data_IF_500419022118
#
_entry.id   IF_500419022118
#
_cell.length_a   1.000
_cell.length_b   1.000
_cell.length_c   1.000
_cell.angle_alpha   90.00
_cell.angle_beta   90.00
_cell.angle_gamma   90.00
#
_symmetry.space_group_name_H-M   'P 1'
#
loop_
_entity.id
_entity.type
_entity.pdbx_description
1 polymer ?
#
# COMPACT_ATOMS: atom_id res chain seq x y z
N UNK A 1 24.13 14.37 -49.99
CA UNK A 1 23.01 14.35 -49.63
C UNK A 1 22.16 13.11 -49.91
N UNK A 2 22.42 12.14 -50.68
CA UNK A 2 21.73 10.63 -51.03
C UNK A 2 22.07 9.77 -49.64
N UNK A 3 22.80 9.79 -48.90
CA UNK A 3 23.36 8.70 -47.78
C UNK A 3 22.39 8.55 -46.69
N UNK A 4 22.22 9.69 -46.05
CA UNK A 4 20.70 9.74 -45.22
C UNK A 4 19.29 9.33 -45.72
N UNK A 5 19.20 9.26 -46.74
CA UNK A 5 17.20 8.68 -47.24
C UNK A 5 17.44 7.19 -47.41
N UNK A 6 18.69 6.98 -47.93
CA UNK A 6 18.87 5.14 -48.07
C UNK A 6 19.16 4.66 -46.81
N UNK A 7 19.79 5.41 -45.75
CA UNK A 7 19.80 4.57 -44.09
C UNK A 7 18.40 4.28 -43.88
N UNK A 8 17.74 5.43 -43.76
CA UNK A 8 16.10 5.61 -43.17
C UNK A 8 15.41 4.48 -43.91
N UNK A 9 15.48 4.05 -44.68
CA UNK A 9 14.74 3.05 -45.91
C UNK A 9 15.29 1.78 -45.49
N UNK A 10 16.54 1.90 -45.16
CA UNK A 10 17.27 0.09 -44.57
C UNK A 10 16.50 -0.43 -44.08
N UNK A 11 15.61 -2.17 -44.87
CA UNK A 11 15.19 -2.95 -44.04
C UNK A 11 14.83 -2.83 -42.50
N UNK A 12 16.37 -2.87 -42.48
CA UNK A 12 16.56 -3.46 -40.74
C UNK A 12 16.12 -1.95 -39.99
N UNK A 13 16.24 -1.28 -40.63
CA UNK A 13 15.79 0.37 -39.26
C UNK A 13 14.57 0.15 -39.27
N UNK A 14 13.44 -0.02 -39.89
CA UNK A 14 12.48 -0.33 -40.62
C UNK A 14 11.44 -1.47 -39.45
N UNK A 15 12.21 -2.26 -39.76
CA UNK A 15 12.14 -3.32 -38.82
C UNK A 15 12.29 -2.92 -37.17
N UNK A 16 13.29 -2.35 -37.05
CA UNK A 16 13.42 -1.81 -35.53
C UNK A 16 12.60 -0.86 -34.88
N UNK A 17 12.06 0.06 -36.12
CA UNK A 17 10.65 0.98 -35.34
C UNK A 17 9.49 0.23 -35.23
N UNK A 18 9.28 -0.44 -36.78
CA UNK A 18 7.97 -1.33 -35.55
C UNK A 18 8.34 -2.39 -34.85
N UNK A 19 9.29 -2.71 -34.37
CA UNK A 19 9.46 -4.00 -33.22
C UNK A 19 9.40 -2.95 -32.09
N UNK A 20 10.03 -1.83 -32.51
CA UNK A 20 9.95 -0.49 -31.12
C UNK A 20 8.51 -0.15 -30.58
N UNK A 21 8.18 0.19 -32.06
CA UNK A 21 6.12 0.75 -31.62
C UNK A 21 5.81 -0.37 -31.14
N UNK A 22 5.82 -1.50 -31.70
CA UNK A 22 4.97 -2.40 -30.99
C UNK A 22 5.20 -2.72 -29.24
N UNK A 23 6.26 -2.86 -28.90
CA UNK A 23 6.70 -2.97 -27.76
C UNK A 23 6.46 -1.42 -27.12
N UNK A 24 6.50 -0.48 -27.53
CA UNK A 24 5.59 0.88 -26.81
C UNK A 24 4.28 0.54 -26.73
N UNK A 25 3.49 0.02 -27.57
CA UNK A 25 2.06 0.09 -27.84
C UNK A 25 1.66 -1.43 -26.89
N UNK A 26 2.33 -2.06 -26.57
CA UNK A 26 1.84 -3.52 -25.42
C UNK A 26 2.33 -3.01 -24.75
N UNK A 27 3.37 -2.26 -23.79
CA UNK A 27 3.88 -1.51 -22.83
C UNK A 27 2.53 -0.79 -22.10
N UNK A 28 2.30 0.67 -23.02
CA UNK A 28 0.92 1.32 -22.51
C UNK A 28 0.04 0.34 -22.16
N UNK A 29 -0.65 -0.84 -23.44
CA UNK A 29 -1.94 -1.68 -22.77
C UNK A 29 -1.68 -2.57 -21.80
N UNK A 30 -0.37 -2.64 -21.47
CA UNK A 30 -0.41 -3.41 -20.26
C UNK A 30 0.09 -3.23 -19.22
N UNK A 31 0.23 -1.58 -19.02
CA UNK A 31 0.45 -0.78 -17.62
C UNK A 31 -1.51 -0.43 -17.21
N UNK A 32 -2.34 -0.80 -18.17
CA UNK A 32 -3.44 -0.55 -17.84
C UNK A 32 -4.03 1.06 -17.32
N UNK A 33 -4.95 1.40 -16.56
CA UNK A 33 -5.36 2.65 -16.70
C UNK A 33 -5.04 3.49 -15.17
N UNK A 34 -4.30 4.54 -15.23
CA UNK A 34 -4.05 5.43 -14.33
C UNK A 34 -4.94 6.21 -14.07
N UNK A 35 -4.55 5.92 -12.61
CA UNK A 35 -5.72 6.78 -11.65
C UNK A 35 -5.30 8.41 -11.91
N UNK A 36 -5.96 9.01 -12.57
CA UNK A 36 -5.19 10.67 -13.04
C UNK A 36 -5.93 11.74 -11.86
N UNK A 37 -7.31 10.95 -11.11
CA UNK A 37 -8.19 12.51 -10.21
C UNK A 37 -7.03 12.30 -8.82
N UNK A 38 -7.06 13.41 -9.13
CA UNK A 38 -6.68 14.32 -7.56
C UNK A 38 -7.55 14.73 -6.41
N UNK A 39 -7.65 13.81 -6.04
CA UNK A 39 -8.81 13.78 -4.54
C UNK A 39 -8.08 14.01 -3.27
N UNK A 40 -8.25 15.10 -2.59
CA UNK A 40 -8.39 15.14 -1.20
C UNK A 40 -8.50 14.62 -0.19
N UNK A 41 -7.82 13.65 0.53
CA UNK A 41 -8.09 13.08 1.37
C UNK A 41 -8.12 13.57 2.73
N UNK A 42 -7.75 14.78 2.96
CA UNK A 42 -7.80 15.42 4.18
C UNK A 42 -8.62 15.27 5.02
N UNK A 43 -8.73 14.84 6.72
CA UNK A 43 -9.63 14.51 7.19
C UNK A 43 -10.37 12.83 7.19
N UNK A 44 -9.45 12.24 6.29
CA UNK A 44 -9.55 10.74 6.51
C UNK A 44 -8.68 10.46 7.06
N UNK A 45 -8.97 9.28 7.46
CA UNK A 45 -7.73 7.92 8.29
C UNK A 45 -7.71 6.88 7.46
N UNK A 46 -6.43 6.60 7.53
CA UNK A 46 -6.37 4.79 6.78
C UNK A 46 -5.42 4.24 8.00
N UNK A 47 -5.58 2.86 7.40
CA UNK A 47 -4.89 1.84 8.18
C UNK A 47 -4.18 1.23 6.91
N UNK A 48 -2.73 1.39 7.06
CA UNK A 48 -2.01 0.33 6.02
C UNK A 48 -0.87 -1.22 6.63
N UNK A 49 -1.36 -2.14 6.54
CA UNK A 49 -0.61 -2.70 6.97
C UNK A 49 0.69 -3.29 6.07
N UNK A 50 1.83 -3.29 6.87
CA UNK A 50 3.31 -4.17 5.74
C UNK A 50 3.49 -2.77 5.21
N UNK A 51 3.31 -1.25 5.80
CA UNK A 51 3.60 -0.15 5.03
C UNK A 51 5.04 0.13 5.12
N UNK A 52 6.34 -0.71 5.74
CA UNK A 52 7.36 -0.17 6.10
C UNK A 52 8.26 -0.36 4.66
N UNK A 53 7.97 -1.06 3.79
CA UNK A 53 8.94 -1.38 2.66
C UNK A 53 7.68 -1.48 1.47
N UNK A 54 7.98 -1.65 0.15
CA UNK A 54 7.49 -1.97 -1.52
C UNK A 54 6.11 -1.02 -1.77
N UNK A 55 5.41 -1.80 -1.99
CA UNK A 55 3.36 -0.68 -2.52
C UNK A 55 2.96 -0.45 -1.35
N UNK A 56 3.09 -1.33 0.35
CA UNK A 56 2.62 -0.46 1.21
C UNK A 56 2.77 1.25 1.85
N UNK A 57 4.35 0.78 1.70
CA UNK A 57 5.03 2.42 1.87
C UNK A 57 5.04 3.43 0.81
N UNK A 58 4.84 2.91 -0.49
CA UNK A 58 4.61 3.49 -1.47
C UNK A 58 2.73 4.63 -1.56
N UNK A 59 2.16 3.32 -1.02
CA UNK A 59 0.54 3.59 -0.48
C UNK A 59 0.51 4.68 0.36
N UNK A 60 1.35 4.57 1.35
CA UNK A 60 1.27 5.27 2.52
C UNK A 60 1.90 7.15 1.86
N UNK A 61 2.73 6.67 1.30
CA UNK A 61 3.48 8.22 0.25
C UNK A 61 2.40 9.08 -0.09
N UNK A 62 1.22 8.16 -0.63
CA UNK A 62 0.20 8.74 -1.93
C UNK A 62 -0.53 9.33 -1.08
N UNK A 63 -1.01 8.58 -0.25
CA UNK A 63 -2.13 8.65 0.65
C UNK A 63 -1.56 10.16 1.41
N UNK A 64 -0.49 10.67 1.96
CA UNK A 64 0.50 11.66 2.89
C UNK A 64 0.16 12.81 1.80
N UNK A 65 0.51 12.68 0.50
CA UNK A 65 0.42 14.25 -0.38
C UNK A 65 -0.57 14.57 -0.43
N UNK A 66 -2.15 13.56 -0.32
CA UNK A 66 -3.03 14.24 -0.24
C UNK A 66 -3.75 14.54 0.76
N UNK A 67 -2.73 14.73 2.12
CA UNK A 67 -3.31 15.04 3.14
C UNK A 67 -3.94 14.56 4.47
N UNK A 68 -3.68 13.19 3.63
CA UNK A 68 -4.78 12.03 4.80
C UNK A 68 -3.79 11.83 5.93
N UNK A 69 -4.49 11.25 6.83
CA UNK A 69 -4.00 10.68 8.47
C UNK A 69 -3.82 9.10 8.67
N UNK A 70 -2.48 8.51 8.22
CA UNK A 70 -2.38 7.46 8.12
C UNK A 70 -1.55 6.81 9.20
N UNK A 71 -2.25 5.31 9.66
CA UNK A 71 -1.39 4.67 10.66
C UNK A 71 -0.64 3.28 9.82
N UNK A 72 0.42 3.09 9.96
CA UNK A 72 1.43 2.44 9.41
C UNK A 72 1.51 1.43 10.59
N UNK A 73 1.05 0.17 10.23
CA UNK A 73 0.92 -1.12 10.62
C UNK A 73 1.79 -2.15 10.84
N UNK A 74 2.81 -1.91 11.57
CA UNK A 74 4.20 -2.85 10.63
C UNK A 74 5.08 -3.75 12.01
N UNK A 75 5.14 -4.88 11.55
CA UNK A 75 5.60 -5.90 12.94
C UNK A 75 7.29 -5.29 13.61
N UNK A 76 7.63 -4.86 12.34
CA UNK A 76 9.54 -4.20 12.67
C UNK A 76 9.16 -2.55 12.74
N UNK A 77 9.20 -1.60 13.88
CA UNK A 77 9.07 -0.34 13.88
C UNK A 77 10.31 0.34 14.08
N UNK A 78 10.89 -0.75 13.70
CA UNK A 78 12.86 0.78 13.35
C UNK A 78 12.18 0.87 12.31
N UNK A 79 12.15 -0.05 11.32
CA UNK A 79 12.06 0.07 9.23
C UNK A 79 10.79 0.50 8.99
N UNK A 80 9.80 0.67 10.28
CA UNK A 80 8.69 1.48 10.01
C UNK A 80 8.51 2.78 10.34
N UNK A 81 9.72 3.00 11.33
CA UNK A 81 9.73 4.59 11.53
C UNK A 81 10.90 5.61 11.05
N UNK A 82 11.88 4.94 9.93
CA UNK A 82 12.80 4.95 9.30
C UNK A 82 11.73 5.88 8.11
N UNK A 83 10.89 4.24 7.35
CA UNK A 83 10.09 4.90 6.44
C UNK A 83 9.21 6.00 6.89
N UNK A 84 8.60 6.25 7.94
CA UNK A 84 7.49 7.15 8.20
C UNK A 84 8.45 8.37 8.07
N UNK A 85 9.72 8.59 8.64
CA UNK A 85 9.93 9.65 8.68
C UNK A 85 10.59 10.22 7.25
N UNK A 86 11.19 9.37 6.41
CA UNK A 86 11.51 9.71 5.08
C UNK A 86 10.04 10.31 4.41
N UNK A 87 8.72 10.20 4.92
CA UNK A 87 7.57 10.01 4.21
C UNK A 87 7.12 11.14 4.33
N UNK A 88 7.32 11.56 5.55
CA UNK A 88 7.39 13.26 6.32
C UNK A 88 7.75 13.94 5.95
N UNK A 89 9.44 13.65 5.65
CA UNK A 89 10.26 14.34 5.11
C UNK A 89 9.57 14.95 3.43
N UNK A 90 9.69 14.16 3.12
CA UNK A 90 8.98 14.10 1.38
C UNK A 90 7.53 14.90 1.41
N UNK A 91 6.59 14.38 1.75
CA UNK A 91 4.96 15.21 1.79
C UNK A 91 5.11 16.04 2.64
N UNK A 92 5.71 16.57 3.40
CA UNK A 92 5.58 17.55 5.04
C UNK A 92 4.19 17.37 5.25
N UNK A 93 3.61 16.11 5.53
CA UNK A 93 2.50 15.44 6.52
C UNK A 93 2.56 14.84 7.33
N UNK A 94 2.44 15.64 8.68
CA UNK A 94 2.93 15.37 9.90
C UNK A 94 1.77 14.37 10.74
N UNK A 95 0.96 13.83 10.14
CA UNK A 95 -0.35 13.22 10.77
C UNK A 95 -0.18 11.69 9.64
N UNK A 96 1.29 11.33 10.02
CA UNK A 96 1.71 9.81 9.78
C UNK A 96 2.08 9.15 11.35
N UNK A 97 1.40 8.21 11.20
CA UNK A 97 1.67 7.53 12.74
C UNK A 97 2.35 6.19 12.46
N UNK A 98 3.05 5.14 13.34
CA UNK A 98 3.99 3.98 13.25
C UNK A 98 3.32 3.23 14.45
N UNK A 99 2.71 2.16 14.35
CA UNK A 99 1.94 1.33 15.27
C UNK A 99 2.50 -0.64 14.81
N UNK A 100 2.78 -1.37 15.87
CA UNK A 100 3.17 -2.29 16.33
C UNK A 100 1.72 -3.47 15.66
N UNK A 101 2.19 -4.00 14.81
CA UNK A 101 1.16 -4.92 14.42
C UNK A 101 1.81 -6.57 13.76
N UNK A 102 1.92 -7.47 14.60
CA UNK A 102 2.33 -8.68 13.86
C UNK A 102 1.14 -9.52 13.78
N UNK A 103 1.02 -9.48 12.74
CA UNK A 103 -0.34 -10.50 12.31
C UNK A 103 -0.37 -12.29 12.32
N UNK A 104 1.50 -12.62 12.60
CA UNK A 104 1.78 -13.68 13.21
C UNK A 104 0.83 -14.21 14.50
N UNK A 105 -0.01 -13.26 14.76
CA UNK A 105 0.05 -13.30 16.65
C UNK A 105 -1.08 -12.55 16.98
N UNK A 106 -2.57 -13.24 16.97
CA UNK A 106 -3.66 -12.71 17.42
C UNK A 106 -4.11 -11.60 18.07
N UNK A 107 -3.07 -12.05 19.04
CA UNK A 107 -3.11 -11.49 20.85
C UNK A 107 -2.19 -9.76 20.09
N UNK A 108 -1.32 -10.00 19.28
CA UNK A 108 -0.65 -8.23 18.94
C UNK A 108 -1.72 -7.64 17.58
N UNK A 109 -2.83 -8.03 17.67
CA UNK A 109 -4.21 -8.08 16.20
C UNK A 109 -4.83 -7.08 17.50
N UNK A 110 -5.37 -7.68 18.26
CA UNK A 110 -6.12 -7.01 19.32
C UNK A 110 -5.52 -5.88 19.84
N UNK A 111 -4.51 -6.19 20.59
CA UNK A 111 -3.81 -4.77 21.01
C UNK A 111 -3.51 -3.43 20.00
N UNK A 112 -3.06 -3.99 19.13
CA UNK A 112 -3.18 -2.77 18.05
C UNK A 112 -4.47 -1.89 18.30
N UNK A 113 -5.58 -2.79 17.64
CA UNK A 113 -6.98 -2.61 17.64
C UNK A 113 -7.31 -1.78 18.46
N UNK A 114 -7.08 -2.47 20.05
CA UNK A 114 -7.29 -1.65 21.08
C UNK A 114 -6.84 -0.16 21.33
N UNK A 115 -5.52 -0.62 20.92
CA UNK A 115 -4.40 0.96 20.80
C UNK A 115 -5.44 1.73 19.84
N UNK A 116 -5.48 1.45 18.52
CA UNK A 116 -6.02 2.40 17.44
C UNK A 116 -7.71 2.91 18.22
N UNK A 117 -8.29 1.98 18.61
CA UNK A 117 -9.71 2.86 19.14
C UNK A 117 -9.86 3.50 20.65
N UNK A 118 -8.72 4.06 20.76
CA UNK A 118 -8.15 4.85 22.14
C UNK A 118 -7.84 5.93 21.39
N UNK A 119 -7.59 6.37 20.21
CA UNK A 119 -6.64 7.60 19.45
C UNK A 119 -7.66 8.02 18.43
N UNK A 120 -8.70 7.01 17.95
CA UNK A 120 -9.19 7.20 16.67
C UNK A 120 -10.85 6.72 16.91
N UNK A 121 -11.67 7.33 16.67
CA UNK A 121 -12.81 7.00 16.83
C UNK A 121 -13.65 6.34 15.44
N UNK A 122 -12.61 6.71 14.15
CA UNK A 122 -13.47 6.48 12.50
C UNK A 122 -12.24 6.09 11.84
N UNK A 123 -12.63 4.92 11.32
CA UNK A 123 -11.48 4.77 10.36
C UNK A 123 -12.51 4.97 9.15
N UNK A 124 -11.93 5.46 7.99
CA UNK A 124 -12.25 5.35 6.95
C UNK A 124 -11.94 4.55 5.40
N UNK A 125 -10.34 3.72 5.53
CA UNK A 125 -10.16 2.84 4.53
C UNK A 125 -9.04 1.71 5.67
N UNK A 126 -9.17 0.75 5.44
CA UNK A 126 -8.16 -0.09 6.28
C UNK A 126 -7.90 -0.87 4.65
N UNK A 127 -6.06 -1.03 4.24
CA UNK A 127 -5.81 -1.77 3.40
C UNK A 127 -4.80 -2.71 4.10
N UNK A 128 -4.97 -4.11 4.11
CA UNK A 128 -4.74 -5.25 4.10
C UNK A 128 -3.26 -5.81 2.85
N UNK A 129 -2.13 -4.90 2.92
CA UNK A 129 -1.02 -5.28 2.26
C UNK A 129 -0.34 -5.75 2.65
N UNK A 130 0.03 -6.14 3.78
CA UNK A 130 0.93 -7.08 4.07
C UNK A 130 0.65 -8.45 4.17
N UNK A 131 2.14 -8.80 3.62
CA UNK A 131 1.63 -10.61 3.65
C UNK A 131 3.51 -11.52 3.26
N UNK A 132 3.40 -12.36 3.46
CA UNK A 132 4.86 -13.48 3.44
C UNK A 132 4.37 -14.58 2.20
N UNK A 133 5.47 -14.78 2.09
CA UNK A 133 5.12 -15.57 0.77
C UNK A 133 6.82 -16.57 0.76
N UNK A 134 6.67 -17.83 0.37
CA UNK A 134 8.08 -18.63 0.06
C UNK A 134 8.68 -18.41 1.39
N UNK A 135 8.12 -18.21 2.72
CA UNK A 135 9.04 -18.49 3.99
C UNK A 135 9.04 -19.71 4.45
N UNK A 136 9.83 -20.21 5.00
CA UNK A 136 10.03 -21.68 5.88
C UNK A 136 8.69 -21.98 6.19
N UNK A 137 8.99 -23.44 6.50
CA UNK A 137 7.21 -23.90 7.22
C UNK A 137 7.60 -24.08 8.41
N UNK A 138 6.80 -22.83 8.73
CA UNK A 138 6.87 -22.47 10.57
C UNK A 138 5.31 -22.48 10.75
N UNK A 139 4.72 -22.27 12.11
CA UNK A 139 3.36 -21.89 12.53
C UNK A 139 3.58 -20.78 13.36
N UNK A 140 2.16 -20.17 13.47
CA UNK A 140 2.06 -18.75 14.15
C UNK A 140 1.82 -18.94 15.72
N UNK A 141 1.87 -18.15 16.54
CA UNK A 141 2.17 -17.98 17.64
C UNK A 141 0.77 -18.81 18.06
N UNK A 142 -0.42 -18.40 17.30
CA UNK A 142 -1.68 -19.41 17.16
C UNK A 142 -2.19 -20.60 16.78
N UNK A 143 -0.70 -20.93 16.28
CA UNK A 143 -0.55 -22.73 15.58
C UNK A 143 -1.10 -22.73 14.23
N UNK A 144 -1.58 -21.51 13.44
CA UNK A 144 -2.16 -21.54 11.67
C UNK A 144 -0.68 -21.72 11.38
N UNK A 145 -0.43 -22.12 10.12
CA UNK A 145 0.69 -22.37 8.57
C UNK A 145 0.73 -21.23 8.80
N UNK A 146 2.03 -20.27 8.42
CA UNK A 146 2.83 -19.07 8.89
C UNK A 146 1.93 -18.23 7.50
N UNK A 147 1.88 -18.59 6.46
CA UNK A 147 1.19 -18.00 5.35
C UNK A 147 -0.64 -17.81 5.35
N UNK A 148 -0.58 -18.96 5.82
CA UNK A 148 -2.35 -18.91 6.30
C UNK A 148 -3.04 -18.12 7.25
N UNK A 149 -1.66 -17.66 8.39
CA UNK A 149 -2.44 -17.16 9.74
C UNK A 149 -2.03 -15.54 9.18
N UNK A 150 -0.86 -15.17 8.83
CA UNK A 150 -0.38 -13.77 8.63
C UNK A 150 -1.09 -13.20 6.76
N UNK A 151 -1.35 -13.61 5.89
CA UNK A 151 -2.04 -13.48 5.23
C UNK A 151 -3.37 -12.98 5.26
N UNK A 152 -4.43 -14.29 5.59
CA UNK A 152 -5.27 -14.28 5.72
C UNK A 152 -6.08 -13.89 7.28
N UNK A 153 -5.37 -14.99 8.60
CA UNK A 153 -6.53 -15.51 10.00
C UNK A 153 -6.07 -13.78 10.71
N UNK A 154 -4.92 -13.36 10.27
CA UNK A 154 -4.41 -11.67 11.24
C UNK A 154 -5.39 -11.20 10.39
N UNK A 155 -5.47 -11.14 9.08
CA UNK A 155 -6.14 -9.86 8.57
C UNK A 155 -7.75 -10.01 8.47
N UNK A 156 -8.08 -10.68 8.43
CA UNK A 156 -9.70 -11.18 9.16
C UNK A 156 -9.65 -11.06 10.08
N UNK A 157 -9.12 -11.17 11.25
CA UNK A 157 -9.65 -10.87 12.61
C UNK A 157 -9.09 -9.25 12.67
N UNK A 158 -7.99 -8.51 12.05
CA UNK A 158 -8.29 -7.04 12.16
C UNK A 158 -9.51 -6.55 11.86
N UNK A 159 -9.59 -7.10 10.73
CA UNK A 159 -10.94 -6.81 9.67
C UNK A 159 -11.88 -6.60 10.71
N UNK A 160 -12.67 -7.46 11.04
CA UNK A 160 -13.68 -7.74 12.37
C UNK A 160 -13.62 -7.09 13.24
N UNK A 161 -12.67 -6.95 13.79
CA UNK A 161 -12.65 -5.63 15.11
C UNK A 161 -12.26 -4.51 14.91
N UNK A 162 -12.47 -4.19 13.38
CA UNK A 162 -12.11 -2.23 13.50
C UNK A 162 -13.17 -2.21 12.19
N UNK A 163 -14.36 -3.48 12.61
CA UNK A 163 -15.81 -2.99 11.31
C UNK A 163 -16.51 -1.73 11.99
N UNK A 164 -16.35 -1.58 13.56
CA UNK A 164 -17.39 -0.75 14.03
C UNK A 164 -17.01 0.85 13.55
N UNK A 165 -15.92 1.07 13.64
CA UNK A 165 -14.98 2.44 13.68
C UNK A 165 -15.35 2.52 11.54
N UNK A 166 -14.75 1.32 10.79
CA UNK A 166 -15.06 1.38 9.50
C UNK A 166 -16.51 2.21 9.44
N UNK A 167 -17.80 1.26 10.01
CA UNK A 167 -18.97 1.72 9.59
C UNK A 167 -19.05 3.40 9.73
N UNK A 168 -18.48 4.14 10.73
CA UNK A 168 -18.85 5.17 11.28
C UNK A 168 -17.84 6.21 10.18
N UNK A 169 -16.73 5.88 9.41
CA UNK A 169 -16.40 6.19 8.39
C UNK A 169 -16.75 6.53 7.34
N UNK A 170 -17.50 5.54 7.19
CA UNK A 170 -18.42 6.00 5.65
C UNK A 170 -19.74 6.40 5.47
N UNK A 171 -20.26 6.74 6.90
CA UNK A 171 -20.91 7.82 7.20
C UNK A 171 -20.82 9.26 6.87
N UNK A 172 -20.65 9.58 5.50
CA UNK A 172 -20.79 11.05 5.08
C UNK A 172 -22.07 11.67 5.34
N UNK A 173 -22.37 12.30 6.54
CA UNK A 173 -23.33 13.19 6.94
C UNK A 173 -23.73 13.29 5.42
N UNK A 174 -25.32 12.74 5.33
CA UNK A 174 -26.66 13.70 3.92
C UNK A 174 -26.54 15.06 4.39
N UNK A 175 -25.73 16.25 3.62
CA UNK A 175 -26.02 17.57 3.64
C UNK A 175 -27.20 17.63 2.78
#
# INVERSE_FOLDING_TARGET
MCCLIDCLLCPSVLWAALIGGAIYFLKDYMQGGQFKKDTDETGKVFIVTGANTGIGKETVREIAKRGGTVYMACRDMNRCEQARLEIVKETNNRNIFSRVLDLSSLDSVREFVAGFKKEQDKLHVLINNAGVMRCPKALTKDGFEMQLGVNHMGHFLLTNLLLDVLKLGTHVPST
#
